data_IF_244698686711
#
_entry.id   IF_244698686711
#
_cell.length_a   1.000
_cell.length_b   1.000
_cell.length_c   1.000
_cell.angle_alpha   90.00
_cell.angle_beta   90.00
_cell.angle_gamma   90.00
#
_symmetry.space_group_name_H-M   'P 1'
#
loop_
_entity.id
_entity.type
_entity.pdbx_description
1 polymer ?
#
# COMPACT_ATOMS: atom_id res chain seq x y z
N UNK A 1 12.99 -14.23 0.96
CA UNK A 1 11.48 -15.53 1.96
C UNK A 1 11.47 -16.75 1.57
N UNK A 2 11.03 -17.11 0.12
CA UNK A 2 11.20 -18.92 -0.48
C UNK A 2 12.17 -19.98 0.12
N UNK A 3 13.51 -19.32 0.30
CA UNK A 3 14.21 -20.25 1.32
C UNK A 3 14.36 -20.31 2.63
N UNK A 4 13.64 -19.53 3.08
CA UNK A 4 13.43 -19.56 4.81
C UNK A 4 12.26 -19.73 5.69
N UNK A 5 11.18 -20.38 5.19
CA UNK A 5 10.19 -20.94 5.58
C UNK A 5 9.14 -21.80 4.84
N UNK A 6 9.76 -23.49 5.17
CA UNK A 6 9.38 -24.35 4.66
C UNK A 6 8.35 -24.94 5.19
N UNK A 7 7.57 -24.19 5.60
CA UNK A 7 6.56 -24.60 7.06
C UNK A 7 4.85 -24.48 6.46
N UNK A 8 3.87 -25.18 7.07
CA UNK A 8 2.27 -24.85 6.72
C UNK A 8 2.37 -23.32 7.07
N UNK A 9 3.20 -23.21 8.09
CA UNK A 9 2.69 -21.78 8.91
C UNK A 9 3.22 -20.33 8.18
N UNK A 10 3.78 -20.62 6.85
CA UNK A 10 4.07 -19.75 5.90
C UNK A 10 3.50 -19.34 5.00
N UNK A 11 1.79 -20.12 4.88
CA UNK A 11 0.67 -19.27 4.11
C UNK A 11 -0.16 -18.55 4.91
N UNK A 12 -0.24 -18.46 6.77
CA UNK A 12 -0.32 -17.72 7.73
C UNK A 12 -0.05 -16.41 7.28
N UNK A 13 1.37 -16.39 7.42
CA UNK A 13 2.22 -14.85 7.40
C UNK A 13 2.34 -14.06 6.00
N UNK A 14 1.94 -14.90 5.03
CA UNK A 14 1.40 -13.67 4.10
C UNK A 14 0.09 -13.30 3.69
N UNK A 15 -1.42 -13.76 4.39
CA UNK A 15 -2.32 -13.23 4.57
C UNK A 15 -1.96 -11.91 5.36
N UNK A 16 -2.80 -11.12 5.59
CA UNK A 16 -3.29 -9.54 6.67
C UNK A 16 -3.07 -10.26 7.68
N UNK A 17 -1.79 -9.86 8.69
CA UNK A 17 -1.61 -9.69 10.18
C UNK A 17 -2.95 -9.04 10.42
N UNK A 18 -3.29 -9.92 11.32
CA UNK A 18 -4.66 -8.64 11.99
C UNK A 18 -3.89 -8.45 14.22
N UNK A 19 -3.93 -7.42 14.36
CA UNK A 19 -3.62 -6.51 15.94
C UNK A 19 -4.33 -5.73 16.45
N UNK A 20 -4.80 -5.84 17.65
CA UNK A 20 -6.08 -4.62 18.15
C UNK A 20 -5.12 -3.41 18.49
N UNK A 21 -4.68 -2.60 18.12
CA UNK A 21 -4.56 -1.45 18.00
C UNK A 21 -4.60 -0.63 19.45
N UNK A 22 -5.40 -0.11 19.50
CA UNK A 22 -6.25 0.41 20.35
C UNK A 22 -6.54 -0.16 21.58
N UNK A 23 -6.37 -1.47 21.50
CA UNK A 23 -6.48 -2.29 22.71
C UNK A 23 -4.77 -2.48 23.10
N UNK A 24 -3.68 -2.75 23.07
CA UNK A 24 -2.48 -2.41 23.27
C UNK A 24 -2.36 -1.15 23.31
N UNK A 25 -2.51 -0.41 24.96
CA UNK A 25 -2.61 0.91 24.50
C UNK A 25 -0.92 1.03 26.12
N UNK A 26 -1.73 -0.26 27.35
CA UNK A 26 -0.73 0.17 28.39
C UNK A 26 0.33 -1.10 28.32
N UNK A 27 1.44 -1.14 28.47
CA UNK A 27 2.88 -2.28 28.40
C UNK A 27 2.40 -3.14 28.84
N UNK A 28 0.84 -3.24 30.23
CA UNK A 28 1.41 -4.47 31.06
C UNK A 28 0.19 -5.26 29.95
N UNK A 29 -0.68 -4.73 29.12
CA UNK A 29 -1.32 -5.89 27.87
C UNK A 29 -0.06 -7.03 27.39
N UNK A 30 0.64 -6.81 26.96
CA UNK A 30 1.76 -7.87 26.59
C UNK A 30 2.15 -9.30 27.44
N UNK A 31 1.83 -8.96 28.76
CA UNK A 31 1.92 -10.04 29.75
C UNK A 31 0.27 -10.60 29.18
N UNK A 32 -0.99 -10.55 29.27
CA UNK A 32 -1.97 -11.15 29.10
C UNK A 32 -2.15 -12.66 28.08
N UNK A 33 -2.53 -13.40 28.65
CA UNK A 33 -1.59 -14.57 28.16
C UNK A 33 -3.11 -15.18 27.48
N UNK A 34 -3.72 -14.48 26.89
CA UNK A 34 -5.38 -14.88 26.21
C UNK A 34 -5.28 -13.86 25.11
N UNK A 35 -5.34 -14.27 23.59
CA UNK A 35 -5.99 -13.12 22.72
C UNK A 35 -7.48 -12.62 23.51
N UNK A 36 -7.16 -11.06 23.11
CA UNK A 36 -8.22 -10.52 23.45
C UNK A 36 -9.74 -10.86 22.64
N UNK A 37 -11.17 -10.42 23.32
CA UNK A 37 -11.79 -10.54 22.43
C UNK A 37 -12.10 -9.89 20.91
N UNK A 38 -13.11 -10.44 20.42
CA UNK A 38 -13.00 -9.92 19.10
C UNK A 38 -13.21 -8.13 18.96
N UNK A 39 -14.25 -7.93 19.88
CA UNK A 39 -14.81 -6.46 20.20
C UNK A 39 -13.56 -5.72 20.87
N UNK A 40 -12.30 -6.18 21.39
CA UNK A 40 -10.97 -5.38 21.39
C UNK A 40 -10.54 -5.07 19.96
N UNK A 41 -10.46 -5.79 19.11
CA UNK A 41 -9.96 -5.23 17.80
C UNK A 41 -10.73 -4.33 17.29
N UNK A 42 -11.22 -3.45 17.75
CA UNK A 42 -12.44 -1.91 17.06
C UNK A 42 -11.09 -0.88 16.18
N UNK A 43 -11.13 -0.93 15.58
CA UNK A 43 -10.66 0.50 14.83
C UNK A 43 -11.08 1.34 14.71
N UNK A 44 -10.36 2.76 15.55
CA UNK A 44 -10.83 4.20 15.17
C UNK A 44 -11.30 4.77 13.79
N UNK A 45 -10.34 4.46 13.21
CA UNK A 45 -10.26 4.61 11.54
C UNK A 45 -11.36 4.70 10.53
N UNK A 46 -11.64 3.14 10.94
CA UNK A 46 -12.84 2.52 10.11
C UNK A 46 -14.35 2.73 10.75
N UNK A 47 -14.14 2.99 12.09
CA UNK A 47 -15.09 2.90 12.95
C UNK A 47 -15.83 1.47 12.91
N UNK A 48 -15.34 0.63 12.89
CA UNK A 48 -15.71 -0.85 12.78
C UNK A 48 -14.80 -1.70 13.63
N UNK A 49 -15.33 -2.91 13.96
CA UNK A 49 -14.80 -4.58 14.52
C UNK A 49 -14.10 -5.06 13.37
N UNK A 50 -13.11 -5.94 13.35
CA UNK A 50 -12.51 -6.69 12.60
C UNK A 50 -13.93 -8.27 12.30
N UNK A 51 -14.08 -8.54 11.11
CA UNK A 51 -14.70 -9.49 10.57
C UNK A 51 -14.69 -11.11 11.56
N UNK A 52 -15.63 -11.82 11.13
CA UNK A 52 -15.32 -12.79 11.95
C UNK A 52 -14.41 -13.73 11.60
N UNK A 53 -14.24 -13.66 10.22
CA UNK A 53 -13.15 -14.66 9.71
C UNK A 53 -11.54 -13.97 9.79
N UNK A 54 -11.74 -13.04 9.81
CA UNK A 54 -10.34 -11.95 10.55
C UNK A 54 -9.87 -12.67 12.30
N UNK A 55 -10.74 -12.66 12.62
CA UNK A 55 -10.84 -12.85 13.94
C UNK A 55 -10.43 -14.46 14.15
N UNK A 56 -11.20 -15.46 13.83
CA UNK A 56 -10.53 -16.97 13.01
C UNK A 56 -9.29 -16.95 12.84
N UNK A 57 -9.13 -16.05 11.69
CA UNK A 57 -7.82 -15.93 11.33
C UNK A 57 -6.29 -15.91 12.47
N UNK A 58 -6.75 -14.72 13.71
CA UNK A 58 -5.87 -14.14 14.37
C UNK A 58 -5.84 -15.51 15.71
N UNK A 59 -6.96 -16.12 15.80
CA UNK A 59 -7.10 -17.52 16.37
C UNK A 59 -5.99 -18.78 16.19
N UNK A 60 -6.34 -18.52 14.84
CA UNK A 60 -5.12 -19.36 14.23
C UNK A 60 -3.75 -19.38 14.04
N UNK A 61 -3.36 -18.20 13.96
CA UNK A 61 -1.96 -17.53 14.07
C UNK A 61 -1.49 -17.85 15.22
N UNK A 62 -2.77 -17.54 16.75
CA UNK A 62 -1.98 -17.51 18.15
C UNK A 62 -1.72 -19.26 18.36
N UNK A 63 -2.68 -20.08 17.85
CA UNK A 63 -2.70 -21.41 18.32
C UNK A 63 -1.72 -22.06 17.57
N UNK A 64 -1.58 -21.80 16.42
CA UNK A 64 -0.45 -22.54 15.40
C UNK A 64 1.83 -21.97 15.87
N UNK A 65 1.08 -20.71 15.75
CA UNK A 65 2.73 -20.30 16.54
C UNK A 65 2.72 -20.18 18.28
N UNK A 66 2.22 -21.43 18.47
CA UNK A 66 2.12 -21.55 20.20
C UNK A 66 2.37 -20.44 21.43
N UNK A 67 1.87 -19.36 20.74
CA UNK A 67 1.78 -18.04 21.23
C UNK A 67 1.26 -18.17 22.80
N UNK A 68 2.26 -17.41 23.88
CA UNK A 68 2.13 -17.38 25.51
C UNK A 68 1.36 -16.45 25.80
N UNK A 69 1.37 -14.97 25.52
CA UNK A 69 0.99 -13.90 25.69
C UNK A 69 0.92 -12.85 24.22
N UNK A 70 0.69 -11.81 24.61
CA UNK A 70 -0.06 -10.33 23.43
C UNK A 70 1.46 -9.95 23.25
N UNK A 71 2.23 -10.08 23.80
CA UNK A 71 3.74 -9.94 23.70
C UNK A 71 4.70 -10.49 22.49
N UNK A 72 4.64 -12.06 22.65
CA UNK A 72 4.76 -12.67 21.63
C UNK A 72 3.56 -12.71 20.37
N UNK A 73 2.58 -12.32 20.56
CA UNK A 73 1.63 -11.96 19.43
C UNK A 73 2.32 -10.70 18.83
N UNK A 74 2.24 -9.56 19.57
CA UNK A 74 2.72 -8.49 18.81
C UNK A 74 4.04 -8.13 18.09
N UNK A 75 5.01 -9.09 18.89
CA UNK A 75 7.01 -9.28 18.52
C UNK A 75 6.39 -10.25 16.62
N UNK A 76 5.33 -11.41 16.76
CA UNK A 76 5.42 -11.70 15.32
C UNK A 76 4.36 -10.95 14.33
N UNK A 77 4.02 -10.26 14.90
CA UNK A 77 3.31 -8.94 13.79
C UNK A 77 4.39 -8.06 13.25
N UNK A 78 5.36 -7.51 14.44
CA UNK A 78 6.07 -6.58 13.91
C UNK A 78 6.99 -6.97 13.07
N UNK A 79 7.56 -8.45 13.38
CA UNK A 79 8.42 -9.02 12.91
C UNK A 79 8.35 -9.38 10.99
N UNK A 80 7.23 -9.92 11.36
CA UNK A 80 6.69 -9.93 9.67
C UNK A 80 6.20 -8.84 9.03
N UNK A 81 6.20 -7.62 9.55
CA UNK A 81 6.09 -6.38 8.97
C UNK A 81 7.38 -5.69 7.99
N UNK A 82 8.40 -6.07 9.12
CA UNK A 82 10.11 -5.54 8.80
C UNK A 82 10.66 -6.51 7.90
N UNK A 83 9.80 -7.85 8.01
CA UNK A 83 11.12 -8.87 6.84
C UNK A 83 10.16 -8.64 5.54
N UNK A 84 8.75 -8.16 5.59
CA UNK A 84 8.32 -8.45 4.25
C UNK A 84 8.64 -6.56 3.61
N UNK A 85 8.76 -5.54 4.57
CA UNK A 85 9.11 -4.43 4.09
C UNK A 85 10.80 -4.73 3.40
N UNK A 86 11.62 -5.37 4.31
CA UNK A 86 13.28 -5.52 4.32
C UNK A 86 12.96 -6.44 2.92
N UNK A 87 12.27 -7.45 2.38
CA UNK A 87 12.27 -8.11 1.26
C UNK A 87 11.94 -7.46 0.29
N UNK A 88 10.87 -6.76 0.04
CA UNK A 88 10.56 -5.26 -0.82
C UNK A 88 11.80 -4.76 -1.27
N UNK A 89 12.04 -4.17 -0.40
CA UNK A 89 13.54 -2.95 -0.26
C UNK A 89 14.38 -3.93 -1.27
N UNK A 90 14.60 -4.48 -0.65
CA UNK A 90 15.93 -5.67 -1.18
C UNK A 90 15.86 -5.92 -3.17
N UNK A 91 14.24 -6.42 -3.19
CA UNK A 91 14.40 -6.32 -4.46
C UNK A 91 14.20 -5.21 -5.38
N UNK A 92 14.06 -4.17 -4.80
CA UNK A 92 14.13 -2.95 -5.44
C UNK A 92 15.27 -2.57 -5.39
N UNK A 93 16.32 -2.61 -4.61
CA UNK A 93 16.95 -1.99 -4.74
C UNK A 93 17.73 -2.79 -6.00
N UNK A 94 17.56 -4.56 -5.97
CA UNK A 94 18.46 -5.37 -7.35
C UNK A 94 17.86 -4.54 -8.45
N UNK A 95 16.64 -4.45 -8.99
CA UNK A 95 15.63 -3.50 -10.10
C UNK A 95 16.59 -2.49 -9.96
N UNK A 96 16.58 -1.70 -9.11
CA UNK A 96 17.26 -0.45 -9.67
C UNK A 96 18.76 -0.46 -10.11
N UNK A 97 19.32 -0.82 -9.38
CA UNK A 97 21.15 -1.54 -9.73
C UNK A 97 21.02 -2.42 -11.23
N UNK A 98 20.13 -3.20 -11.64
CA UNK A 98 20.34 -3.89 -12.82
C UNK A 98 19.90 -3.18 -14.09
N UNK A 99 18.86 -2.24 -13.80
CA UNK A 99 18.07 -1.13 -14.94
C UNK A 99 19.09 -0.08 -15.20
N UNK A 100 19.33 0.41 -13.79
CA UNK A 100 19.94 1.80 -13.69
C UNK A 100 21.40 1.80 -13.25
N UNK A 101 21.76 0.97 -12.96
CA UNK A 101 23.02 1.20 -12.25
C UNK A 101 23.05 2.06 -10.88
N UNK A 102 21.92 2.16 -10.52
CA UNK A 102 22.01 3.10 -9.13
C UNK A 102 21.49 2.28 -8.11
N UNK A 103 21.96 2.22 -7.01
CA UNK A 103 21.79 1.87 -5.97
C UNK A 103 20.99 3.00 -5.18
N UNK A 104 19.01 2.11 -4.58
CA UNK A 104 18.25 3.12 -4.08
C UNK A 104 18.51 3.20 -2.10
N UNK A 105 19.29 2.51 -2.01
CA UNK A 105 19.75 3.21 -0.64
C UNK A 105 20.51 3.92 -0.53
N UNK A 106 21.03 4.57 -1.52
CA UNK A 106 21.43 6.15 -2.07
C UNK A 106 20.59 7.23 -2.10
N UNK A 107 19.01 6.81 -2.25
CA UNK A 107 18.22 7.72 -2.92
C UNK A 107 17.30 7.96 -1.58
N UNK A 108 16.94 8.76 -1.12
CA UNK A 108 16.22 9.41 -0.29
C UNK A 108 15.07 9.21 -0.58
N UNK A 109 14.14 9.41 -1.70
CA UNK A 109 12.74 9.27 -2.46
C UNK A 109 12.63 8.68 -3.47
N UNK A 110 11.44 7.89 -3.77
CA UNK A 110 11.42 7.52 -5.05
C UNK A 110 11.46 8.44 -5.89
N UNK A 111 11.00 9.68 -6.14
CA UNK A 111 11.37 10.32 -7.43
C UNK A 111 12.70 11.02 -7.60
N UNK A 112 13.24 11.26 -6.38
CA UNK A 112 14.73 11.49 -6.54
C UNK A 112 15.58 10.19 -7.19
N UNK A 113 15.34 8.73 -6.87
CA UNK A 113 16.13 7.78 -7.52
C UNK A 113 15.43 7.98 -9.11
N UNK A 114 14.02 7.84 -9.55
CA UNK A 114 13.60 8.53 -10.87
C UNK A 114 14.53 9.45 -11.64
N UNK A 115 14.90 10.75 -11.16
CA UNK A 115 15.25 11.53 -11.23
C UNK A 115 16.86 11.23 -11.26
N UNK A 116 17.53 10.96 -10.74
CA UNK A 116 18.73 10.26 -10.89
C UNK A 116 19.00 9.53 -12.36
N UNK A 117 18.47 8.64 -12.17
CA UNK A 117 18.16 7.65 -13.22
C UNK A 117 17.55 8.24 -14.94
N UNK A 118 16.99 9.06 -15.01
CA UNK A 118 16.15 9.86 -15.81
C UNK A 118 18.26 11.01 -16.37
N UNK A 119 18.76 11.79 -15.62
CA UNK A 119 19.91 12.21 -15.99
C UNK A 119 21.01 10.98 -16.37
N UNK A 120 21.16 10.31 -15.49
CA UNK A 120 22.28 9.62 -15.80
C UNK A 120 21.97 8.98 -17.01
N UNK A 121 21.05 8.24 -17.45
CA UNK A 121 20.21 7.39 -18.76
C UNK A 121 20.48 8.65 -19.96
N UNK A 122 19.95 9.97 -19.89
CA UNK A 122 20.34 10.92 -21.42
C UNK A 122 21.50 11.30 -20.84
N UNK A 123 21.91 11.91 -19.63
CA UNK A 123 23.40 12.62 -19.86
C UNK A 123 23.89 13.74 -19.91
N UNK A 124 22.21 14.35 -19.68
CA UNK A 124 21.96 15.81 -20.17
C UNK A 124 22.05 16.42 -18.39
N UNK A 125 23.19 17.43 -19.09
CA UNK A 125 23.60 18.49 -18.02
C UNK A 125 22.93 19.72 -17.47
N UNK A 126 22.55 19.90 -16.19
CA UNK A 126 21.35 20.81 -16.17
C UNK A 126 21.94 21.87 -15.60
N UNK A 127 21.70 23.24 -15.82
CA UNK A 127 22.22 24.17 -15.45
C UNK A 127 21.42 24.32 -14.20
N UNK A 128 21.85 24.95 -12.72
CA UNK A 128 21.78 25.63 -11.69
C UNK A 128 20.49 27.19 -11.85
N UNK A 129 19.27 27.42 -11.50
CA UNK A 129 19.00 28.63 -11.57
C UNK A 129 20.01 29.44 -11.03
N UNK A 130 19.99 30.78 -11.30
CA UNK A 130 20.82 31.72 -11.10
C UNK A 130 20.29 32.85 -11.33
N UNK A 131 18.98 33.29 -11.04
CA UNK A 131 18.73 34.45 -10.77
C UNK A 131 16.77 33.93 -10.34
N UNK A 132 16.32 34.25 -9.45
CA UNK A 132 15.04 34.43 -9.04
C UNK A 132 14.23 34.49 -10.00
N UNK A 133 14.07 35.39 -10.93
CA UNK A 133 13.33 35.44 -12.22
C UNK A 133 12.79 34.28 -13.14
N UNK A 134 13.86 33.51 -13.07
CA UNK A 134 13.99 32.04 -13.78
C UNK A 134 12.97 30.89 -12.63
N UNK A 135 13.54 31.01 -11.51
CA UNK A 135 12.47 30.33 -10.79
C UNK A 135 11.15 30.11 -10.52
N UNK A 136 10.64 31.82 -10.68
CA UNK A 136 9.68 32.29 -10.44
C UNK A 136 8.81 31.60 -11.95
N UNK A 137 9.52 31.78 -12.79
CA UNK A 137 9.06 31.72 -14.27
C UNK A 137 8.75 30.57 -14.45
N UNK A 138 9.24 29.41 -14.16
CA UNK A 138 9.21 27.66 -13.99
C UNK A 138 7.73 27.48 -13.04
N UNK A 139 7.98 28.31 -11.79
CA UNK A 139 6.61 27.85 -10.91
C UNK A 139 5.62 28.47 -11.05
N UNK A 140 5.40 29.61 -11.73
CA UNK A 140 4.54 30.49 -12.19
C UNK A 140 3.89 29.64 -13.21
N UNK A 141 4.57 28.80 -14.18
CA UNK A 141 4.15 27.84 -15.37
C UNK A 141 3.68 26.91 -14.68
N UNK A 142 3.90 25.87 -13.72
CA UNK A 142 3.31 24.33 -13.28
C UNK A 142 1.76 24.57 -13.25
N UNK A 143 1.38 23.79 -13.94
CA UNK A 143 0.08 23.25 -13.57
C UNK A 143 -0.06 21.62 -13.73
N UNK A 144 -1.10 21.35 -12.51
CA UNK A 144 -1.53 20.23 -12.40
C UNK A 144 -2.29 19.86 -13.68
N UNK A 145 -2.78 18.29 -13.31
CA UNK A 145 -3.60 17.46 -14.86
C UNK A 145 -4.95 18.37 -14.57
N UNK A 146 -5.33 18.51 -15.42
CA UNK A 146 -7.44 18.72 -15.73
C UNK A 146 -8.18 17.57 -15.38
N UNK A 147 -9.03 17.94 -14.24
CA UNK A 147 -10.08 17.34 -13.49
C UNK A 147 -11.17 18.17 -14.27
N UNK A 148 -11.90 16.89 -15.17
CA UNK A 148 -13.14 17.72 -15.55
C UNK A 148 -14.43 16.62 -15.37
N UNK A 149 -15.76 17.57 -14.35
CA UNK A 149 -16.96 16.26 -14.71
C UNK A 149 -17.76 17.23 -15.39
N UNK A 150 -17.91 16.63 -16.69
CA UNK A 150 -18.91 16.79 -17.39
C UNK A 150 -20.89 16.91 -17.06
N UNK A 151 -21.36 15.72 -16.64
CA UNK A 151 -21.97 15.46 -15.67
C UNK A 151 -22.40 15.10 -14.52
N UNK A 152 -22.61 15.70 -13.47
CA UNK A 152 -22.71 14.82 -12.05
C UNK A 152 -23.04 13.44 -12.33
N UNK A 153 -24.25 13.16 -12.54
CA UNK A 153 -24.01 11.51 -12.44
C UNK A 153 -25.00 11.20 -13.84
N UNK A 154 -24.27 9.58 -14.09
CA UNK A 154 -24.39 8.82 -15.28
C UNK A 154 -24.59 8.02 -14.72
N UNK A 155 -25.96 7.02 -14.97
CA UNK A 155 -26.21 5.75 -15.02
C UNK A 155 -26.15 5.00 -16.73
N UNK A 156 -25.31 3.27 -16.63
CA UNK A 156 -26.02 2.74 -17.54
C UNK A 156 -27.35 2.31 -17.54
N UNK A 157 -27.62 1.73 -18.91
CA UNK A 157 -29.10 1.21 -19.12
C UNK A 157 -28.53 0.00 -20.21
N UNK A 158 -28.41 -0.80 -20.10
CA UNK A 158 -28.62 -1.90 -20.64
C UNK A 158 -28.70 -3.25 -20.32
N UNK A 159 -29.17 -4.06 -21.71
CA UNK A 159 -29.55 -5.54 -20.53
C UNK A 159 -28.79 -6.31 -20.21
N UNK A 160 -27.48 -6.24 -19.49
CA UNK A 160 -26.62 -6.85 -18.44
C UNK A 160 -26.08 -5.76 -17.37
N UNK A 161 -27.32 -4.81 -17.31
CA UNK A 161 -26.70 -3.97 -16.10
C UNK A 161 -27.96 -4.60 -15.24
N UNK A 162 -27.46 -4.64 -13.84
CA UNK A 162 -28.27 -5.29 -12.63
C UNK A 162 -29.81 -4.86 -12.33
N UNK A 163 -29.83 -2.89 -12.61
CA UNK A 163 -31.07 -2.54 -12.83
C UNK A 163 -31.78 -2.09 -14.13
N UNK A 164 -31.49 -3.07 -15.56
CA UNK A 164 -31.96 -2.16 -16.69
C UNK A 164 -33.35 -2.09 -16.48
N UNK A 165 -33.83 -0.90 -16.95
CA UNK A 165 -35.14 -0.84 -17.60
C UNK A 165 -35.31 -0.86 -18.72
N UNK A 166 -36.36 -1.46 -19.52
CA UNK A 166 -36.89 -2.11 -20.97
C UNK A 166 -37.39 -0.41 -21.20
N UNK A 167 -38.25 0.00 -20.59
CA UNK A 167 -38.83 1.26 -20.64
C UNK A 167 -37.95 2.63 -21.18
N UNK A 168 -36.73 2.89 -21.00
CA UNK A 168 -35.71 3.43 -21.31
C UNK A 168 -34.80 3.64 -22.68
N UNK A 169 -33.82 4.15 -22.72
CA UNK A 169 -32.76 4.36 -23.42
C UNK A 169 -31.93 3.61 -23.31
N UNK A 170 -31.05 2.69 -24.34
CA UNK A 170 -29.81 1.57 -23.36
C UNK A 170 -29.04 3.36 -23.83
N UNK A 171 -27.88 2.72 -22.71
CA UNK A 171 -27.06 3.90 -21.97
C UNK A 171 -25.95 3.15 -22.10
N UNK A 172 -25.14 3.41 -22.63
CA UNK A 172 -23.46 2.92 -22.26
C UNK A 172 -22.13 3.44 -21.52
N UNK A 173 -21.64 3.12 -20.75
CA UNK A 173 -20.69 4.18 -19.81
C UNK A 173 -18.96 3.24 -20.10
N UNK A 174 -18.29 4.33 -20.82
CA UNK A 174 -16.89 3.58 -21.13
C UNK A 174 -16.29 4.61 -20.17
N UNK A 175 -14.73 3.27 -19.99
CA UNK A 175 -13.91 3.94 -19.29
C UNK A 175 -12.66 3.56 -19.61
N UNK A 176 -11.78 4.56 -20.37
CA UNK A 176 -10.74 4.76 -21.08
C UNK A 176 -9.66 5.66 -20.06
N UNK A 177 -8.63 4.85 -20.03
CA UNK A 177 -7.19 5.36 -19.40
C UNK A 177 -5.86 5.12 -20.55
N UNK A 178 -5.49 6.33 -20.40
CA UNK A 178 -4.16 6.33 -21.01
C UNK A 178 -3.03 5.58 -20.29
N UNK A 179 -2.48 4.63 -20.86
CA UNK A 179 -1.38 4.24 -20.61
C UNK A 179 -0.60 5.17 -20.61
N UNK A 180 0.69 5.45 -19.54
CA UNK A 180 1.74 6.17 -19.27
C UNK A 180 1.75 7.61 -19.71
N UNK A 181 0.24 7.99 -19.18
CA UNK A 181 0.24 9.66 -19.88
C UNK A 181 1.24 10.44 -20.00
N UNK A 182 1.75 10.38 -18.80
CA UNK A 182 3.54 11.44 -18.86
C UNK A 182 4.73 10.54 -19.09
N UNK A 183 4.87 9.33 -19.46
CA UNK A 183 5.67 8.93 -19.14
C UNK A 183 7.07 9.12 -20.02
#
# INVERSE_FOLDING_TARGET
MRSCISSPHRDLLFQKGIHPYEYMSPFSKFEETELPPRSAFYSSLTNEVITEAEYEHAQTVWKSFNIRNLGEYHDLYAKIDVILLANVFENSRKLTLNFYQLDAEHMLTSPGLAWQAALKMTDVKLGLFTDINMHLFIEKGIRGVVSLIGHRHSEANHSQSPNYDSTKDNKYITYLVANDLYG
#
